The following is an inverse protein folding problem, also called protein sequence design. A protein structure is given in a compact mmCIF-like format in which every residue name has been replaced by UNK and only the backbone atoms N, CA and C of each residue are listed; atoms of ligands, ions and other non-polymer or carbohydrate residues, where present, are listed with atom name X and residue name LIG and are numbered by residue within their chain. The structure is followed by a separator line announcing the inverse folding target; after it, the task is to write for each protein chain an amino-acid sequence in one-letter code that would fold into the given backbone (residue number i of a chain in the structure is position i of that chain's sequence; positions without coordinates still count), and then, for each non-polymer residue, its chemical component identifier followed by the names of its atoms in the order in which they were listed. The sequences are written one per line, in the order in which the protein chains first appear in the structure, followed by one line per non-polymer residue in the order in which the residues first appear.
data_IF_381841837843
#
_entry.id   IF_381841837843
#
_cell.length_a   1.000
_cell.length_b   1.000
_cell.length_c   1.000
_cell.angle_alpha   90.00
_cell.angle_beta   90.00
_cell.angle_gamma   90.00
#
_symmetry.space_group_name_H-M   'P 1'
#
loop_
_entity.id
_entity.type
_entity.pdbx_description
1 polymer ?
#
# COMPACT_ATOMS: atom_id res chain seq x y z
N UNK A 1 -8.89 58.90 -29.06
CA UNK A 1 -9.41 57.60 -27.14
C UNK A 1 -10.00 56.18 -27.83
N UNK A 2 -9.29 55.01 -28.22
CA UNK A 2 -10.30 54.19 -28.66
C UNK A 2 -9.43 53.03 -27.78
N UNK A 3 -9.61 52.78 -26.82
CA UNK A 3 -9.81 51.72 -25.98
C UNK A 3 -9.98 50.12 -26.28
N UNK A 4 -9.51 49.22 -26.90
CA UNK A 4 -9.54 47.66 -26.85
C UNK A 4 -9.32 46.96 -25.66
N UNK A 5 -10.50 46.58 -25.06
CA UNK A 5 -10.56 45.45 -24.34
C UNK A 5 -10.40 44.20 -25.24
N UNK A 6 -9.45 43.56 -24.68
CA UNK A 6 -9.26 42.08 -25.85
C UNK A 6 -9.96 40.78 -24.28
N UNK A 7 -10.83 40.52 -24.67
CA UNK A 7 -11.37 39.35 -23.70
C UNK A 7 -10.36 38.07 -23.24
N UNK A 8 -9.80 37.94 -22.28
CA UNK A 8 -8.80 36.55 -21.92
C UNK A 8 -9.81 35.65 -21.21
N UNK A 9 -10.43 34.94 -22.39
CA UNK A 9 -10.70 33.12 -21.98
C UNK A 9 -9.48 32.18 -21.68
N UNK A 10 -9.95 31.74 -20.64
CA UNK A 10 -8.98 30.91 -20.14
C UNK A 10 -10.00 29.83 -19.50
N UNK A 11 -9.65 28.92 -21.20
CA UNK A 11 -10.00 27.50 -20.60
C UNK A 11 -8.86 26.49 -19.74
N UNK A 12 -9.84 26.57 -18.62
CA UNK A 12 -9.21 25.59 -17.44
C UNK A 12 -9.41 24.30 -17.69
N UNK A 13 -7.88 23.26 -18.27
CA UNK A 13 -8.43 21.95 -18.53
C UNK A 13 -7.67 21.55 -16.93
N UNK A 14 -8.75 21.01 -16.18
CA UNK A 14 -8.34 19.88 -15.09
C UNK A 14 -7.85 18.62 -15.33
N UNK A 15 -6.97 18.35 -15.05
CA UNK A 15 -5.79 16.94 -15.63
C UNK A 15 -6.03 16.10 -13.39
N UNK A 16 -6.74 15.67 -13.87
CA UNK A 16 -7.23 15.22 -12.63
C UNK A 16 -6.06 13.59 -12.46
N UNK A 17 -5.24 13.64 -12.08
CA UNK A 17 -4.25 12.57 -12.14
C UNK A 17 -3.15 12.01 -12.48
N UNK A 18 -2.39 13.19 -13.36
CA UNK A 18 -1.33 12.86 -14.08
C UNK A 18 -0.20 14.20 -13.28
N UNK A 19 0.90 13.44 -12.52
CA UNK A 19 2.03 14.39 -11.63
C UNK A 19 3.08 14.52 -13.06
N UNK A 20 2.86 15.80 -14.19
CA UNK A 20 3.75 16.46 -15.21
C UNK A 20 4.34 17.33 -14.78
N UNK A 21 5.53 16.86 -14.43
CA UNK A 21 6.65 18.05 -14.23
C UNK A 21 7.47 18.34 -14.86
N UNK A 22 6.97 19.53 -15.21
CA UNK A 22 7.47 20.37 -16.56
C UNK A 22 8.99 21.17 -15.97
N UNK A 23 10.15 20.36 -16.50
CA UNK A 23 11.32 21.61 -15.94
C UNK A 23 11.77 21.91 -17.23
N UNK A 24 10.89 23.43 -17.03
CA UNK A 24 11.90 24.57 -18.03
C UNK A 24 13.25 25.32 -18.12
N UNK A 25 14.11 24.93 -18.47
CA UNK A 25 15.57 25.57 -18.61
C UNK A 25 15.14 27.34 -18.61
N UNK A 26 14.91 27.89 -17.90
CA UNK A 26 14.95 29.40 -17.56
C UNK A 26 16.30 29.90 -18.43
N UNK A 27 16.45 30.24 -19.36
CA UNK A 27 17.33 30.87 -20.25
C UNK A 27 16.37 32.33 -20.43
N UNK A 28 17.01 33.17 -20.54
CA UNK A 28 16.54 34.46 -20.89
C UNK A 28 15.69 34.68 -22.36
N UNK A 29 14.79 35.62 -23.16
CA UNK A 29 14.28 35.42 -24.34
C UNK A 29 15.07 35.85 -25.32
N UNK A 30 15.35 35.20 -26.25
CA UNK A 30 16.11 35.45 -27.56
C UNK A 30 15.08 35.34 -28.03
N UNK A 31 14.56 36.27 -29.28
CA UNK A 31 13.44 36.31 -30.17
C UNK A 31 13.27 34.93 -31.07
N UNK A 32 12.11 34.60 -30.90
CA UNK A 32 11.82 33.15 -31.66
C UNK A 32 11.78 32.76 -32.77
N UNK A 33 13.28 32.21 -33.47
CA UNK A 33 12.91 31.43 -35.21
C UNK A 33 12.21 30.09 -34.13
N UNK A 34 11.15 29.69 -34.80
CA UNK A 34 9.91 28.51 -34.52
C UNK A 34 10.99 27.08 -34.83
N UNK A 35 11.88 27.04 -33.90
CA UNK A 35 12.19 25.47 -33.65
C UNK A 35 10.74 24.31 -33.41
N UNK A 36 9.97 23.60 -34.23
CA UNK A 36 9.37 22.78 -33.77
C UNK A 36 9.48 21.70 -32.61
N UNK A 37 8.70 22.36 -31.56
CA UNK A 37 9.99 21.59 -29.68
C UNK A 37 9.28 20.15 -30.61
N UNK A 38 9.61 19.53 -30.98
CA UNK A 38 9.38 17.52 -31.18
C UNK A 38 8.98 17.04 -28.92
N UNK A 39 7.80 17.42 -29.06
CA UNK A 39 7.18 16.65 -27.77
C UNK A 39 7.69 15.18 -28.13
N UNK A 40 8.40 14.40 -27.70
CA UNK A 40 8.98 12.98 -27.89
C UNK A 40 8.21 12.55 -26.67
N UNK A 41 7.06 12.58 -26.30
CA UNK A 41 5.87 11.76 -25.55
C UNK A 41 6.49 10.18 -25.21
N UNK A 42 7.06 9.98 -24.18
CA UNK A 42 7.63 8.59 -23.38
C UNK A 42 6.84 8.49 -22.63
N UNK A 43 5.62 7.59 -23.01
CA UNK A 43 4.97 7.26 -22.56
C UNK A 43 5.54 5.76 -21.73
N UNK A 44 6.23 5.37 -20.63
CA UNK A 44 6.51 4.63 -19.78
C UNK A 44 5.09 4.31 -19.15
N UNK A 45 4.99 2.72 -19.40
CA UNK A 45 4.05 2.37 -18.41
C UNK A 45 4.68 2.02 -17.49
N UNK A 46 4.60 2.43 -16.61
CA UNK A 46 5.16 2.28 -15.08
C UNK A 46 4.43 1.10 -14.04
N UNK A 47 4.30 0.20 -14.66
CA UNK A 47 3.74 -0.97 -13.94
C UNK A 47 4.07 -0.74 -12.00
N UNK A 48 3.51 -0.04 -11.45
CA UNK A 48 3.79 0.00 -10.21
C UNK A 48 2.93 -1.26 -9.26
N UNK A 49 4.19 -2.52 -9.72
CA UNK A 49 4.03 -2.99 -8.70
C UNK A 49 4.57 -3.57 -7.28
N UNK A 50 3.51 -3.58 -6.10
CA UNK A 50 3.88 -4.22 -5.27
C UNK A 50 4.18 -5.26 -4.69
N UNK A 51 4.50 -5.68 -4.00
CA UNK A 51 4.98 -6.91 -2.59
C UNK A 51 3.51 -6.82 -2.22
N UNK A 52 2.64 -8.05 -2.20
CA UNK A 52 1.51 -8.34 -1.21
C UNK A 52 1.61 -9.23 -0.44
N UNK A 53 2.08 -9.02 0.85
CA UNK A 53 2.06 -10.30 2.14
C UNK A 53 1.08 -10.89 2.69
N UNK A 54 0.37 -11.59 2.04
CA UNK A 54 -0.92 -11.85 2.77
C UNK A 54 -1.32 -13.01 3.45
N UNK A 55 -1.84 -12.45 4.85
CA UNK A 55 -1.62 -13.23 5.83
C UNK A 55 -3.40 -13.84 6.18
N UNK A 56 -3.48 -15.32 6.08
CA UNK A 56 -4.41 -15.94 6.10
C UNK A 56 -4.99 -16.21 7.68
N UNK A 57 -5.97 -16.33 8.33
CA UNK A 57 -6.74 -17.10 9.29
C UNK A 57 -6.31 -18.80 9.12
N UNK A 58 -6.23 -19.08 10.39
CA UNK A 58 -5.55 -20.66 10.66
C UNK A 58 -6.79 -21.20 11.04
N UNK A 59 -6.85 -22.60 10.77
CA UNK A 59 -6.57 -23.33 9.65
C UNK A 59 -7.39 -22.52 8.58
N UNK A 60 -6.75 -22.57 7.05
CA UNK A 60 -7.38 -22.07 6.22
C UNK A 60 -8.64 -21.92 5.67
N UNK A 61 -9.42 -20.99 6.67
CA UNK A 61 -10.81 -21.21 6.05
C UNK A 61 -10.88 -20.04 5.11
N UNK A 62 -10.32 -19.37 4.62
CA UNK A 62 -10.28 -18.86 3.53
C UNK A 62 -9.45 -17.87 2.57
N UNK A 63 -9.33 -18.06 1.33
CA UNK A 63 -8.53 -17.62 0.96
C UNK A 63 -8.43 -16.46 0.18
N UNK A 64 -7.62 -15.36 1.34
CA UNK A 64 -7.39 -14.02 1.63
C UNK A 64 -6.71 -13.24 0.14
N UNK A 65 -6.44 -14.44 -1.00
CA UNK A 65 -6.24 -13.68 -2.20
C UNK A 65 -7.25 -13.37 -2.75
N UNK A 66 -8.59 -13.75 -2.55
CA UNK A 66 -10.17 -13.60 -3.36
C UNK A 66 -10.48 -12.54 -2.56
N UNK A 67 -10.12 -12.35 -1.41
CA UNK A 67 -10.74 -11.07 -0.61
C UNK A 67 -10.61 -9.72 -1.51
N UNK A 68 -11.56 -9.24 -1.12
CA UNK A 68 -11.76 -8.01 -2.42
C UNK A 68 -11.63 -7.84 -3.48
N UNK A 69 -12.46 -9.08 -4.07
CA UNK A 69 -12.62 -9.49 -5.27
C UNK A 69 -11.61 -9.59 -6.31
N UNK A 70 -10.38 -10.09 -5.50
CA UNK A 70 -8.88 -10.04 -5.93
C UNK A 70 -8.09 -8.76 -6.36
N UNK A 71 -8.77 -7.64 -6.35
CA UNK A 71 -8.18 -6.55 -6.76
C UNK A 71 -6.72 -6.48 -6.09
N UNK A 72 -5.83 -7.12 -5.25
CA UNK A 72 -4.84 -7.22 -4.82
C UNK A 72 -3.88 -7.95 -4.92
N UNK A 73 -4.80 -9.19 -5.65
CA UNK A 73 -3.89 -10.67 -5.83
C UNK A 73 -4.54 -11.14 -7.13
N UNK A 74 -4.74 -10.06 -7.83
CA UNK A 74 -5.20 -11.05 -9.85
C UNK A 74 -4.14 -10.32 -10.59
N UNK A 75 -4.04 -11.16 -11.70
CA UNK A 75 -3.37 -11.00 -12.83
C UNK A 75 -3.36 -9.27 -13.09
N UNK A 76 -4.52 -8.68 -13.16
CA UNK A 76 -4.66 -7.03 -13.32
C UNK A 76 -4.09 -6.05 -12.24
N UNK A 77 -3.84 -6.79 -11.30
CA UNK A 77 -3.28 -5.87 -10.18
C UNK A 77 -1.44 -5.68 -10.66
N UNK A 78 -0.77 -6.46 -11.64
CA UNK A 78 0.68 -6.35 -11.34
C UNK A 78 1.23 -6.61 -10.03
N UNK A 79 0.30 -7.26 -9.13
CA UNK A 79 1.42 -7.19 -7.90
C UNK A 79 2.21 -8.56 -7.65
N UNK A 80 3.12 -8.93 -6.68
CA UNK A 80 3.44 -10.04 -6.68
C UNK A 80 2.72 -10.57 -5.32
N UNK A 81 1.82 -11.29 -4.84
CA UNK A 81 1.40 -12.15 -3.78
C UNK A 81 2.02 -13.04 -3.33
N UNK A 82 2.19 -13.18 -1.98
CA UNK A 82 3.19 -14.49 -1.11
C UNK A 82 1.99 -14.08 0.25
N UNK A 83 1.66 -15.76 0.04
CA UNK A 83 0.86 -16.28 1.25
C UNK A 83 2.04 -15.99 2.32
N UNK A 84 2.04 -15.68 3.67
CA UNK A 84 2.51 -15.90 4.78
C UNK A 84 2.53 -16.82 5.49
N UNK A 85 2.94 -18.12 5.66
CA UNK A 85 3.11 -19.17 6.45
C UNK A 85 2.89 -18.97 7.82
N UNK A 86 2.47 -19.07 9.14
CA UNK A 86 2.97 -19.10 10.53
C UNK A 86 2.15 -20.10 11.21
N UNK A 87 2.11 -20.61 12.03
CA UNK A 87 1.74 -21.42 12.81
C UNK A 87 1.32 -20.63 13.84
N UNK A 88 -0.30 -20.84 13.52
CA UNK A 88 -1.14 -20.13 14.50
C UNK A 88 -0.90 -20.19 16.13
N UNK A 89 0.11 -20.76 16.93
CA UNK A 89 0.02 -20.75 17.81
C UNK A 89 0.08 -19.44 18.91
N UNK A 90 -1.50 -19.59 19.43
CA UNK A 90 -2.10 -18.65 20.35
C UNK A 90 -0.99 -19.29 21.68
N UNK A 91 0.08 -18.11 21.43
CA UNK A 91 1.01 -18.01 22.76
C UNK A 91 0.78 -17.60 24.23
N UNK A 92 -1.06 -16.78 24.05
CA UNK A 92 -1.21 -16.47 25.05
C UNK A 92 -2.97 -16.12 24.61
N UNK A 93 -4.21 -15.92 25.10
CA UNK A 93 -5.37 -15.46 24.52
C UNK A 93 -5.31 -13.91 23.93
N UNK A 94 -5.39 -14.22 22.94
CA UNK A 94 -5.47 -12.93 21.71
C UNK A 94 -4.23 -12.60 21.16
N UNK A 95 -3.04 -13.18 21.74
CA UNK A 95 -1.43 -13.12 21.18
C UNK A 95 -0.67 -14.02 20.50
N UNK A 96 -0.62 -13.37 19.26
CA UNK A 96 -0.38 -14.30 17.90
C UNK A 96 1.16 -14.04 17.47
N UNK A 97 2.23 -14.13 19.01
CA UNK A 97 3.62 -13.88 18.55
C UNK A 97 4.30 -14.56 17.74
N UNK A 98 4.40 -15.72 17.17
CA UNK A 98 4.69 -16.28 16.31
C UNK A 98 4.75 -15.68 14.80
N UNK A 99 3.05 -15.42 14.63
CA UNK A 99 2.74 -14.59 13.23
C UNK A 99 3.53 -13.43 13.15
N UNK A 100 3.58 -12.61 14.54
CA UNK A 100 4.44 -11.28 14.49
C UNK A 100 5.71 -11.66 14.17
N UNK A 101 6.41 -12.94 14.84
CA UNK A 101 7.59 -12.87 14.50
C UNK A 101 8.19 -13.40 12.92
N UNK A 102 7.16 -14.00 12.19
CA UNK A 102 7.17 -14.42 10.40
C UNK A 102 7.33 -13.07 10.05
N UNK A 103 6.12 -12.02 10.19
CA UNK A 103 5.74 -10.94 9.49
C UNK A 103 7.30 -10.01 9.79
N UNK A 104 7.61 -10.09 11.12
CA UNK A 104 8.64 -8.95 10.72
C UNK A 104 10.12 -9.34 9.82
N UNK A 105 10.32 -11.12 9.94
CA UNK A 105 11.13 -11.54 9.11
C UNK A 105 10.94 -11.38 7.51
N UNK A 106 9.43 -11.43 7.08
CA UNK A 106 9.26 -10.85 5.76
C UNK A 106 9.77 -9.65 5.50
N UNK A 107 8.95 -8.71 6.21
CA UNK A 107 9.40 -7.27 6.22
C UNK A 107 10.67 -6.76 6.02
N UNK A 108 11.44 -7.59 6.88
CA UNK A 108 13.01 -7.12 6.65
C UNK A 108 13.59 -8.00 5.29
N UNK A 109 13.15 -9.00 5.11
CA UNK A 109 13.44 -9.13 3.61
C UNK A 109 13.30 -8.81 2.65
N UNK A 110 11.98 -7.99 2.31
CA UNK A 110 11.50 -6.96 1.44
C UNK A 110 12.33 -5.93 1.42
N UNK A 111 12.50 -5.50 2.60
CA UNK A 111 13.18 -3.84 3.08
C UNK A 111 14.46 -4.03 2.45
N UNK A 112 15.15 -5.35 2.68
CA UNK A 112 16.76 -5.47 2.51
C UNK A 112 16.95 -5.47 1.15
N UNK A 113 15.38 -5.75 0.06
CA UNK A 113 15.09 -6.23 -1.74
C UNK A 113 14.89 -4.80 -2.04
N UNK A 114 14.12 -3.57 -1.47
CA UNK A 114 14.07 -2.67 -1.90
C UNK A 114 13.01 -2.42 -2.45
N UNK A 115 11.83 -3.28 -1.68
CA UNK A 115 10.81 -3.55 -2.40
C UNK A 115 9.57 -3.07 -1.47
N UNK A 116 8.40 -2.18 -2.58
CA UNK A 116 7.29 -1.65 -2.18
C UNK A 116 6.21 -2.95 -1.67
N UNK A 117 5.78 -2.44 -0.41
CA UNK A 117 5.22 -3.74 0.44
C UNK A 117 3.45 -3.14 0.93
N UNK A 118 2.30 -3.77 0.30
CA UNK A 118 1.45 -3.61 1.27
C UNK A 118 1.10 -5.01 1.96
N UNK A 119 0.71 -5.28 3.41
CA UNK A 119 0.58 -6.30 4.58
C UNK A 119 -0.96 -6.28 4.27
N UNK A 120 -1.64 -7.50 4.08
CA UNK A 120 -2.89 -7.57 3.80
C UNK A 120 -3.55 -9.23 4.31
N UNK A 121 -4.43 -8.43 6.39
CA UNK A 121 -4.67 -9.92 7.28
C UNK A 121 -5.76 -9.51 7.35
N UNK A 122 -6.50 -10.62 7.31
CA UNK A 122 -8.06 -10.94 6.86
C UNK A 122 -8.04 -11.78 8.59
N UNK A 123 -9.27 -11.17 9.62
CA UNK A 123 -9.43 -12.28 11.22
C UNK A 123 -8.38 -12.23 11.79
N UNK A 124 -7.54 -13.04 12.05
CA UNK A 124 -6.56 -13.90 12.72
C UNK A 124 -5.48 -13.17 12.70
N UNK A 125 -5.09 -12.81 11.02
CA UNK A 125 -3.68 -12.28 10.14
C UNK A 125 -4.09 -10.62 10.71
N UNK A 126 -5.26 -10.47 10.37
CA UNK A 126 -5.56 -8.94 11.08
C UNK A 126 -5.04 -8.68 12.17
N UNK A 127 -5.02 -9.46 13.20
CA UNK A 127 -4.68 -9.52 14.85
C UNK A 127 -3.26 -9.71 14.16
N UNK A 128 -2.62 -10.58 13.79
CA UNK A 128 -1.24 -10.84 13.60
C UNK A 128 -0.51 -9.04 12.81
N UNK A 129 -1.03 -8.80 12.27
CA UNK A 129 -0.90 -7.52 11.49
C UNK A 129 -0.97 -6.15 11.87
N UNK A 130 -1.51 -6.21 12.95
CA UNK A 130 -1.93 -5.07 14.25
C UNK A 130 -0.87 -5.00 15.50
N UNK A 131 -0.76 -6.13 16.29
CA UNK A 131 0.06 -6.61 17.23
C UNK A 131 1.57 -6.36 16.69
N UNK A 132 2.08 -6.96 14.69
CA UNK A 132 3.28 -6.34 14.88
C UNK A 132 3.53 -4.95 14.75
N UNK A 133 2.12 -3.70 14.23
CA UNK A 133 2.06 -2.98 13.96
C UNK A 133 2.98 -2.06 15.52
N UNK A 134 1.73 -2.54 16.45
CA UNK A 134 2.18 -1.96 17.95
C UNK A 134 3.44 -2.34 18.57
N UNK A 135 3.87 -3.65 18.41
CA UNK A 135 5.60 -4.18 18.47
C UNK A 135 6.65 -3.10 17.91
N UNK A 136 6.72 -3.18 16.47
CA UNK A 136 6.98 -1.60 15.77
C UNK A 136 7.29 -0.46 16.55
N UNK A 137 5.69 0.17 16.69
CA UNK A 137 5.95 1.04 17.19
C UNK A 137 6.28 1.70 18.46
N UNK A 138 6.57 0.79 19.70
CA UNK A 138 7.00 0.67 20.63
C UNK A 138 9.01 1.02 20.48
N UNK A 139 9.16 0.08 19.57
CA UNK A 139 10.59 0.26 19.46
C UNK A 139 11.15 -0.21 17.55
N UNK A 140 10.95 0.84 16.98
CA UNK A 140 11.06 1.41 15.70
C UNK A 140 12.09 0.95 14.64
N UNK A 141 13.35 1.26 15.29
CA UNK A 141 14.83 0.82 15.20
C UNK A 141 15.12 -0.61 15.52
N UNK A 142 14.64 -1.56 15.86
CA UNK A 142 15.11 -2.65 15.85
C UNK A 142 14.32 -4.00 14.81
N UNK A 143 13.68 -3.19 13.96
CA UNK A 143 13.56 -4.08 12.47
C UNK A 143 13.57 -3.10 11.40
N UNK A 144 13.87 -3.15 10.47
CA UNK A 144 14.25 -2.74 9.21
C UNK A 144 12.65 -2.87 8.31
N UNK A 145 12.33 -1.83 7.95
CA UNK A 145 10.97 -1.67 7.39
C UNK A 145 11.13 -1.26 5.97
N UNK A 146 10.42 -2.04 5.09
CA UNK A 146 10.22 -1.14 3.33
C UNK A 146 9.85 0.19 3.80
N UNK A 147 10.97 0.90 2.75
CA UNK A 147 10.23 2.79 2.29
C UNK A 147 8.82 3.12 2.64
N UNK A 148 8.25 1.78 1.26
CA UNK A 148 6.80 1.89 1.02
C UNK A 148 6.38 0.50 1.94
N UNK A 149 5.59 0.91 3.11
CA UNK A 149 4.63 0.07 3.57
C UNK A 149 3.58 0.12 3.95
N UNK A 150 2.59 -0.47 3.61
CA UNK A 150 1.22 0.16 3.36
C UNK A 150 0.52 -1.06 4.33
N UNK A 151 -0.80 -1.01 4.95
CA UNK A 151 -1.54 -2.14 6.01
C UNK A 151 -3.06 -2.16 5.62
N UNK A 152 -3.67 -2.76 5.12
CA UNK A 152 -4.95 -3.62 4.77
C UNK A 152 -5.11 -4.77 5.45
N UNK A 153 -6.17 -4.48 6.70
CA UNK A 153 -6.59 -5.27 7.60
C UNK A 153 -8.24 -5.19 7.42
N UNK A 154 -8.41 -6.12 7.84
CA UNK A 154 -10.18 -6.47 7.01
C UNK A 154 -10.50 -7.98 8.70
N UNK A 155 -11.77 -7.34 9.17
CA UNK A 155 -12.51 -8.51 9.67
C UNK A 155 -11.60 -8.35 11.05
N UNK A 156 -10.46 -7.15 11.33
CA UNK A 156 -9.66 -7.63 12.83
C UNK A 156 -10.62 -7.27 14.09
N UNK A 157 -10.92 -8.48 14.78
CA UNK A 157 -11.56 -8.53 15.84
C UNK A 157 -11.00 -7.72 16.96
N UNK A 158 -9.89 -7.38 17.03
CA UNK A 158 -8.94 -6.89 18.30
C UNK A 158 -9.11 -5.06 17.71
N UNK A 159 -9.79 -4.72 16.61
CA UNK A 159 -10.47 -3.18 16.58
C UNK A 159 -10.79 -2.49 18.08
N UNK A 160 -9.97 -1.79 18.23
CA UNK A 160 -10.42 -0.87 19.80
C UNK A 160 -12.03 -0.57 19.39
N UNK A 161 -12.88 -0.43 18.36
CA UNK A 161 -13.95 0.43 18.04
C UNK A 161 -14.85 -0.25 17.01
N UNK A 162 -15.73 -1.62 17.67
CA UNK A 162 -16.35 -2.31 16.34
C UNK A 162 -15.27 -3.46 16.35
N UNK A 163 -14.33 -4.12 16.96
CA UNK A 163 -14.16 -4.91 17.18
C UNK A 163 -14.62 -5.92 18.16
N UNK A 164 -14.59 -7.27 18.34
CA UNK A 164 -15.20 -8.51 19.22
C UNK A 164 -14.34 -9.49 19.37
N UNK A 165 -12.81 -9.41 19.74
CA UNK A 165 -12.40 -10.07 20.24
C UNK A 165 -12.73 -10.58 21.77
N UNK A 166 -13.32 -11.82 21.61
CA UNK A 166 -13.59 -12.49 22.53
C UNK A 166 -12.77 -13.62 23.03
N UNK A 167 -12.14 -14.62 23.70
CA UNK A 167 -11.89 -16.16 23.72
C UNK A 167 -12.51 -16.68 22.63
N UNK A 168 -11.98 -18.04 22.12
CA UNK A 168 -12.32 -18.97 21.24
C UNK A 168 -13.25 -19.70 22.36
N UNK A 169 -14.79 -19.65 21.72
CA UNK A 169 -15.51 -20.19 22.71
C UNK A 169 -16.32 -19.84 23.36
N UNK A 170 -16.46 -18.47 23.52
CA UNK A 170 -16.89 -17.81 24.51
C UNK A 170 -18.47 -17.08 23.31
N UNK A 171 -19.36 -17.12 24.17
CA UNK A 171 -20.84 -16.49 23.23
C UNK A 171 -20.23 -15.16 23.22
N UNK A 172 -20.76 -14.35 21.53
CA UNK A 172 -20.76 -13.50 21.55
C UNK A 172 -21.86 -12.91 22.18
N UNK A 173 -21.65 -11.92 22.72
CA UNK A 173 -22.98 -10.87 23.25
C UNK A 173 -23.74 -10.35 22.38
#
# INVERSE_FOLDING_TARGET
MHSALRPYVTSGLAIVGSSVIALAPLAPPVPAQGAAVTSKQVTQDVTLSATVITINPSPDAVEINEALQGQYCNDASGNTCVAMEYLPIWTTPGNFGLGVAALRQQLAAAAAAGEDVTVFGFSEGAVVASQWLEAYLKDPEAAPIPENLTFVVIGNPSRPSGGASVPWGSAWP
#
